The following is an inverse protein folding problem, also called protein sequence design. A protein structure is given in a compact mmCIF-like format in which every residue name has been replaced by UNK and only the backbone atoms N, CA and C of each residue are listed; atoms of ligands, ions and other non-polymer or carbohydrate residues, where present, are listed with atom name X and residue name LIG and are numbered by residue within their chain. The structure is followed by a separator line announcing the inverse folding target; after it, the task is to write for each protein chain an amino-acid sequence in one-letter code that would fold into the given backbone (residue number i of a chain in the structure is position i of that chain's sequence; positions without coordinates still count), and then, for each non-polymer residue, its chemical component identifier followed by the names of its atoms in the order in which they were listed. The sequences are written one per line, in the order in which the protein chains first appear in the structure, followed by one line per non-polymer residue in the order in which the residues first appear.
data_IF_262598331664
#
_entry.id   IF_262598331664
#
_cell.length_a   1.000
_cell.length_b   1.000
_cell.length_c   1.000
_cell.angle_alpha   90.00
_cell.angle_beta   90.00
_cell.angle_gamma   90.00
#
_symmetry.space_group_name_H-M   'P 1'
#
loop_
_entity.id
_entity.type
_entity.pdbx_description
1 polymer ?
#
# COMPACT_ATOMS: atom_id res chain seq x y z
N UNK A 1 -1.61 -1.63 28.08
CA UNK A 1 -1.90 -0.01 28.14
C UNK A 1 -0.98 0.90 27.84
N UNK A 2 -0.05 0.84 27.11
CA UNK A 2 1.54 1.54 26.89
C UNK A 2 1.49 2.43 25.94
N UNK A 3 0.00 2.18 25.21
CA UNK A 3 0.09 2.98 23.75
C UNK A 3 -0.32 4.70 24.10
N UNK A 4 -1.10 4.82 25.60
CA UNK A 4 -1.51 6.00 26.03
C UNK A 4 -0.33 7.18 25.67
N UNK A 5 0.49 6.85 26.66
CA UNK A 5 1.64 7.91 26.82
C UNK A 5 2.56 8.68 25.95
N UNK A 6 2.24 8.41 24.69
CA UNK A 6 2.95 8.49 24.01
C UNK A 6 2.30 9.89 22.91
N UNK A 7 1.11 10.06 23.31
CA UNK A 7 -0.24 10.61 22.68
C UNK A 7 0.36 12.59 23.22
N UNK A 8 1.42 12.65 24.01
CA UNK A 8 1.73 13.92 24.44
C UNK A 8 3.42 14.75 23.77
N UNK A 9 3.23 13.76 22.97
CA UNK A 9 4.71 14.03 21.61
C UNK A 9 4.02 14.63 20.58
N UNK A 10 4.72 15.43 20.26
CA UNK A 10 3.92 16.57 18.85
C UNK A 10 4.26 15.38 17.97
N UNK A 11 3.41 14.98 16.64
CA UNK A 11 3.65 13.91 15.96
C UNK A 11 5.34 14.47 15.30
N UNK A 12 5.78 15.58 14.93
CA UNK A 12 6.66 16.10 14.06
C UNK A 12 8.15 15.44 15.63
N UNK A 13 7.97 15.55 16.69
CA UNK A 13 9.28 15.36 17.96
C UNK A 13 8.93 13.20 17.42
N UNK A 14 7.99 12.88 17.42
CA UNK A 14 7.85 11.37 17.38
C UNK A 14 8.61 10.94 16.11
N UNK A 15 8.54 11.71 15.07
CA UNK A 15 8.74 11.68 13.90
C UNK A 15 10.63 11.51 13.34
N UNK A 16 10.93 12.32 14.25
CA UNK A 16 12.19 13.09 14.54
C UNK A 16 12.97 11.80 15.49
N UNK A 17 12.21 11.73 15.90
CA UNK A 17 13.13 10.32 17.31
C UNK A 17 13.01 9.20 16.45
N UNK A 18 12.28 8.89 15.80
CA UNK A 18 12.17 7.36 14.59
C UNK A 18 13.25 7.84 13.49
N UNK A 19 13.68 8.72 12.90
CA UNK A 19 14.27 8.42 12.16
C UNK A 19 15.57 9.03 12.32
N UNK A 20 16.03 9.44 14.17
CA UNK A 20 16.93 9.09 14.99
C UNK A 20 17.23 7.92 15.22
N UNK A 21 16.49 6.98 15.82
CA UNK A 21 16.64 5.35 15.86
C UNK A 21 17.02 5.10 14.63
N UNK A 22 16.44 5.20 13.72
CA UNK A 22 16.85 4.10 12.61
C UNK A 22 18.41 4.49 12.11
N UNK A 23 18.68 6.12 12.51
CA UNK A 23 20.33 6.23 12.16
C UNK A 23 21.17 5.68 13.11
N UNK A 24 21.17 5.79 14.28
CA UNK A 24 21.69 5.37 15.31
C UNK A 24 21.05 3.94 16.05
N UNK A 25 20.60 3.11 15.04
CA UNK A 25 20.68 1.82 15.65
C UNK A 25 21.50 0.89 16.30
N UNK A 26 20.91 0.62 17.17
CA UNK A 26 21.43 -0.68 18.12
C UNK A 26 20.96 -2.29 18.09
N UNK A 27 21.89 -2.84 18.84
CA UNK A 27 21.66 -4.37 19.28
C UNK A 27 20.53 -4.41 20.30
N UNK A 28 19.68 -5.45 20.44
CA UNK A 28 18.72 -5.18 21.85
C UNK A 28 19.66 -5.40 23.09
N UNK A 29 21.08 -5.73 22.88
CA UNK A 29 22.12 -6.25 24.15
C UNK A 29 22.74 -4.32 24.60
N UNK A 30 22.38 -3.48 23.65
CA UNK A 30 22.83 -2.49 23.92
C UNK A 30 21.81 -1.43 24.07
N UNK A 31 20.60 -1.86 24.22
CA UNK A 31 19.46 -0.96 24.91
C UNK A 31 19.19 -0.51 25.93
N UNK A 32 19.33 1.07 26.13
CA UNK A 32 18.66 1.02 27.58
C UNK A 32 17.33 0.85 28.24
N UNK A 33 17.06 0.40 28.94
CA UNK A 33 15.45 0.60 29.21
C UNK A 33 14.84 2.26 29.23
N UNK A 34 15.83 2.57 29.66
CA UNK A 34 15.61 3.95 30.12
C UNK A 34 15.48 5.17 29.01
N UNK A 35 15.52 4.37 27.72
CA UNK A 35 14.96 5.02 26.53
C UNK A 35 13.95 5.48 26.11
N UNK A 36 13.69 6.65 25.27
CA UNK A 36 12.02 6.80 24.66
C UNK A 36 11.81 5.55 23.97
N UNK A 37 10.41 5.47 24.58
CA UNK A 37 9.61 4.06 24.03
C UNK A 37 9.82 4.13 22.25
N UNK A 38 9.24 5.36 21.87
CA UNK A 38 8.95 5.78 20.05
C UNK A 38 10.68 5.05 19.92
N UNK A 39 11.97 5.66 20.09
CA UNK A 39 13.28 5.03 19.68
C UNK A 39 13.24 3.17 19.76
N UNK A 40 12.85 2.91 21.07
CA UNK A 40 12.83 1.38 21.30
C UNK A 40 11.79 0.67 20.10
N UNK A 41 10.68 1.15 20.21
CA UNK A 41 9.70 0.60 19.05
C UNK A 41 10.45 0.08 17.65
N UNK A 42 11.15 1.76 17.21
CA UNK A 42 10.90 1.71 15.61
C UNK A 42 12.32 0.90 15.96
N UNK A 43 13.44 0.80 16.93
CA UNK A 43 14.64 0.02 16.82
C UNK A 43 14.06 -1.83 16.71
N UNK A 44 13.45 -1.72 17.57
CA UNK A 44 12.27 -3.15 17.73
C UNK A 44 11.76 -3.64 15.79
N UNK A 45 11.10 -2.73 15.31
CA UNK A 45 10.76 -2.62 14.04
C UNK A 45 12.04 -2.95 13.11
N UNK A 46 13.25 -2.05 13.15
CA UNK A 46 14.29 -2.42 12.30
C UNK A 46 14.68 -4.27 12.42
N UNK A 47 14.77 -4.33 14.09
CA UNK A 47 15.04 -5.95 13.89
C UNK A 47 14.50 -6.90 12.97
N UNK A 48 12.95 -6.34 13.04
CA UNK A 48 12.26 -7.69 12.32
C UNK A 48 12.28 -7.43 10.49
N UNK A 49 12.63 -6.11 10.30
CA UNK A 49 12.61 -5.60 9.14
C UNK A 49 13.86 -6.04 8.42
N UNK A 50 15.02 -6.62 9.51
CA UNK A 50 15.76 -7.11 9.10
C UNK A 50 15.80 -8.99 9.12
N UNK A 51 15.60 -9.28 10.06
CA UNK A 51 15.20 -10.55 10.44
C UNK A 51 14.16 -11.34 8.89
N UNK A 52 13.21 -10.51 8.52
CA UNK A 52 12.54 -10.73 7.63
C UNK A 52 13.55 -10.64 6.15
N UNK A 53 14.08 -9.52 5.86
CA UNK A 53 14.92 -9.62 4.90
C UNK A 53 16.23 -10.48 4.70
N UNK A 54 16.23 -11.25 5.80
CA UNK A 54 17.32 -12.63 5.80
C UNK A 54 16.64 -13.12 5.33
N UNK A 55 15.16 -13.77 6.18
CA UNK A 55 14.58 -14.99 5.46
C UNK A 55 14.06 -14.92 3.91
N UNK A 56 13.49 -13.26 3.52
CA UNK A 56 12.83 -13.21 2.21
C UNK A 56 14.67 -13.28 1.44
N UNK A 57 15.70 -13.33 1.82
CA UNK A 57 16.93 -13.30 0.78
C UNK A 57 17.12 -14.79 0.48
N UNK A 58 16.61 -16.01 1.56
CA UNK A 58 16.80 -17.57 1.49
C UNK A 58 15.43 -17.99 0.70
N UNK A 59 14.62 -17.03 0.75
CA UNK A 59 13.14 -17.28 -0.32
C UNK A 59 13.44 -17.14 -1.50
N UNK A 60 14.04 -15.66 -1.86
CA UNK A 60 13.79 -14.74 -2.88
C UNK A 60 15.58 -15.47 -3.54
N UNK A 61 16.50 -16.23 -3.30
CA UNK A 61 17.37 -17.28 -3.92
C UNK A 61 16.58 -17.97 -4.50
N UNK A 62 15.91 -18.74 -3.51
CA UNK A 62 15.32 -19.96 -4.84
C UNK A 62 14.05 -19.32 -5.67
N UNK A 63 13.91 -18.28 -5.92
CA UNK A 63 13.14 -17.56 -6.98
C UNK A 63 13.53 -16.38 -7.97
N UNK A 64 14.97 -15.81 -7.29
CA UNK A 64 15.84 -15.31 -8.33
C UNK A 64 16.55 -15.62 -9.39
N UNK A 65 16.74 -17.06 -9.11
CA UNK A 65 17.08 -17.74 -10.28
C UNK A 65 16.14 -17.81 -11.34
N UNK A 66 15.22 -17.88 -11.27
CA UNK A 66 14.40 -17.68 -12.31
C UNK A 66 14.16 -15.94 -12.96
N UNK A 67 15.23 -16.19 -14.02
CA UNK A 67 14.95 -15.12 -14.88
C UNK A 67 14.24 -15.23 -15.93
N UNK A 68 12.33 -15.20 -16.01
CA UNK A 68 11.81 -15.22 -17.58
C UNK A 68 13.02 -14.72 -18.53
N UNK A 69 12.46 -15.99 -19.43
CA UNK A 69 13.06 -15.63 -20.71
C UNK A 69 12.46 -14.21 -21.29
N UNK A 70 13.32 -13.65 -22.43
CA UNK A 70 12.13 -12.75 -22.97
C UNK A 70 11.27 -13.21 -23.74
N UNK A 71 9.84 -12.07 -23.39
CA UNK A 71 9.13 -13.00 -23.94
C UNK A 71 9.17 -13.30 -25.77
N UNK A 72 9.11 -14.08 -25.89
CA UNK A 72 8.83 -14.61 -27.59
C UNK A 72 8.06 -13.88 -28.09
N UNK A 73 7.57 -13.15 -28.08
CA UNK A 73 6.40 -12.03 -28.89
C UNK A 73 6.85 -10.94 -28.63
N UNK A 74 6.65 -9.89 -28.96
CA UNK A 74 6.87 -8.69 -29.21
C UNK A 74 5.43 -8.04 -29.43
N UNK A 75 5.21 -7.35 -28.50
CA UNK A 75 3.60 -6.65 -28.86
C UNK A 75 3.63 -5.15 -29.27
N UNK A 76 3.59 -5.19 -30.40
CA UNK A 76 3.25 -3.31 -30.53
C UNK A 76 2.04 -2.82 -30.17
N UNK A 77 2.83 -1.81 -29.20
CA UNK A 77 1.72 -0.82 -28.62
C UNK A 77 0.65 0.45 -29.34
N UNK A 78 1.66 0.73 -30.58
CA UNK A 78 1.07 1.94 -31.05
C UNK A 78 -0.08 1.41 -31.81
N UNK A 79 -0.89 0.76 -32.09
CA UNK A 79 -2.04 0.21 -32.02
C UNK A 79 -3.30 1.37 -31.56
N UNK A 80 -4.24 1.79 -32.42
CA UNK A 80 -5.45 2.86 -31.85
C UNK A 80 -5.92 1.16 -30.62
N UNK A 81 -6.23 1.66 -29.45
CA UNK A 81 -6.38 1.10 -28.58
C UNK A 81 -7.66 0.65 -28.33
N UNK A 82 -8.41 -0.65 -28.73
CA UNK A 82 -9.43 -1.23 -28.89
C UNK A 82 -10.50 -0.55 -27.84
N UNK A 83 -11.70 0.55 -28.14
CA UNK A 83 -12.25 0.97 -27.21
C UNK A 83 -13.45 0.13 -26.01
N UNK A 84 -12.73 0.17 -24.84
CA UNK A 84 -12.92 -0.60 -23.82
C UNK A 84 -14.39 -0.48 -23.72
N UNK A 85 -15.27 -1.52 -23.81
CA UNK A 85 -16.62 -1.60 -23.14
C UNK A 85 -16.35 -0.63 -21.65
N UNK A 86 -17.39 0.28 -21.69
CA UNK A 86 -17.27 1.08 -20.25
C UNK A 86 -17.93 0.19 -19.52
N UNK A 87 -17.02 0.55 -18.25
CA UNK A 87 -17.06 -0.55 -16.91
C UNK A 87 -18.46 -0.50 -16.21
N UNK A 88 -18.70 -1.31 -16.07
CA UNK A 88 -20.48 -1.78 -15.26
C UNK A 88 -21.19 -0.87 -14.48
N UNK A 89 -19.92 0.06 -13.89
CA UNK A 89 -20.98 1.16 -12.96
C UNK A 89 -21.41 2.38 -13.86
N UNK A 90 -21.19 2.46 -15.24
CA UNK A 90 -21.51 3.20 -15.84
C UNK A 90 -22.59 2.69 -16.35
N UNK A 91 -22.91 1.45 -17.17
CA UNK A 91 -23.99 1.17 -17.57
C UNK A 91 -25.33 1.04 -16.44
N UNK A 92 -25.09 1.10 -15.20
CA UNK A 92 -26.23 1.19 -14.27
C UNK A 92 -26.75 2.83 -13.71
N UNK A 93 -25.98 3.58 -14.31
CA UNK A 93 -26.46 5.01 -14.29
C UNK A 93 -27.35 4.76 -15.95
N UNK A 94 -27.14 4.45 -16.75
CA UNK A 94 -28.02 4.67 -17.89
C UNK A 94 -29.07 4.22 -18.05
N UNK A 95 -29.40 2.88 -17.37
CA UNK A 95 -30.77 2.20 -16.66
C UNK A 95 -31.77 3.66 -16.36
N UNK A 96 -31.34 4.10 -14.98
CA UNK A 96 -31.79 5.23 -14.16
C UNK A 96 -32.45 6.15 -15.22
N UNK A 97 -31.52 6.75 -16.51
CA UNK A 97 -32.24 7.48 -17.44
C UNK A 97 -33.23 6.62 -18.05
N UNK A 98 -33.16 5.91 -19.09
CA UNK A 98 -34.44 5.37 -19.57
C UNK A 98 -35.42 4.89 -18.74
N UNK A 99 -35.47 4.90 -17.59
CA UNK A 99 -36.92 5.18 -16.56
C UNK A 99 -37.34 6.49 -16.71
N UNK A 100 -36.60 7.90 -17.10
CA UNK A 100 -37.37 8.81 -16.77
C UNK A 100 -37.87 9.26 -17.96
N UNK A 101 -37.33 8.36 -19.15
CA UNK A 101 -38.15 8.38 -20.40
C UNK A 101 -39.52 8.14 -20.49
N UNK A 102 -39.95 7.36 -19.96
CA UNK A 102 -41.08 6.67 -20.06
C UNK A 102 -41.72 6.90 -19.08
N UNK A 103 -41.62 7.46 -18.22
CA UNK A 103 -42.32 8.29 -17.25
C UNK A 103 -43.11 9.70 -18.02
N UNK A 104 -41.98 10.51 -19.10
CA UNK A 104 -42.61 11.70 -19.32
C UNK A 104 -43.50 11.39 -20.49
N UNK A 105 -43.05 9.95 -21.53
CA UNK A 105 -44.23 9.55 -22.04
C UNK A 105 -45.89 9.69 -21.87
N UNK A 106 -46.14 8.55 -20.94
CA UNK A 106 -46.76 8.53 -19.63
C UNK A 106 -47.90 9.66 -19.54
N UNK A 107 -46.99 10.44 -19.07
CA UNK A 107 -47.49 11.82 -18.49
C UNK A 107 -48.16 12.87 -19.27
N UNK A 108 -47.44 12.20 -20.35
CA UNK A 108 -48.35 13.20 -22.02
C UNK A 108 -49.30 12.66 -22.80
N UNK A 109 -49.61 11.42 -22.40
CA UNK A 109 -50.98 11.06 -22.81
C UNK A 109 -52.70 10.81 -22.00
N UNK A 110 -52.49 11.54 -21.37
CA UNK A 110 -53.82 11.75 -20.91
C UNK A 110 -53.97 13.20 -21.74
#
# INVERSE_FOLDING_TARGET
MSKELNSTISMVRELRLRSWARTHYVTADQRKETWNPVVLDEMNIKDQEMSESEENSVNVRVSSMFVPLAPAVSRRLDEAHVEASAPHIIKMHDVAARRRDHLVEDLMAE
#
